data_IF_254517306307
#
_entry.id   IF_254517306307
#
_cell.length_a   1.000
_cell.length_b   1.000
_cell.length_c   1.000
_cell.angle_alpha   90.00
_cell.angle_beta   90.00
_cell.angle_gamma   90.00
#
_symmetry.space_group_name_H-M   'P 1'
#
loop_
_entity.id
_entity.type
_entity.pdbx_description
1 polymer ?
#
# COMPACT_ATOMS: atom_id res chain seq x y z
N UNK A 1 14.69 -1.31 -6.23
CA UNK A 1 13.60 -0.46 -5.26
C UNK A 1 14.11 0.27 -3.91
N UNK A 2 14.50 1.15 -3.51
CA UNK A 2 15.07 1.92 -3.20
C UNK A 2 14.75 2.27 -1.43
N UNK A 3 15.43 1.60 -0.17
CA UNK A 3 15.24 1.78 1.03
C UNK A 3 14.42 2.98 0.94
N UNK A 4 13.60 2.75 2.51
CA UNK A 4 12.69 2.17 3.05
C UNK A 4 11.50 1.12 2.09
N UNK A 5 11.63 1.51 1.15
CA UNK A 5 10.42 1.52 0.17
C UNK A 5 9.90 -0.10 -0.26
N UNK A 6 11.41 -1.19 -0.12
CA UNK A 6 11.55 -2.41 0.03
C UNK A 6 11.31 -3.20 0.86
N UNK A 7 11.33 -2.75 2.29
CA UNK A 7 11.01 -3.24 3.71
C UNK A 7 9.77 -3.33 3.35
N UNK A 8 8.78 -1.57 3.28
CA UNK A 8 7.51 -1.76 3.23
C UNK A 8 6.96 -3.18 1.78
N UNK A 9 7.59 -3.02 0.67
CA UNK A 9 6.75 -3.91 -0.56
C UNK A 9 7.47 -5.24 0.50
N UNK A 10 8.33 -5.91 0.94
CA UNK A 10 8.53 -6.98 1.76
C UNK A 10 7.24 -7.46 2.43
N UNK A 11 6.81 -6.40 3.63
CA UNK A 11 5.71 -6.41 4.92
C UNK A 11 4.92 -6.55 3.98
N UNK A 12 4.39 -5.94 3.20
CA UNK A 12 2.82 -6.22 2.50
C UNK A 12 2.69 -7.45 2.07
N UNK A 13 3.87 -7.95 1.23
CA UNK A 13 3.69 -9.33 0.41
C UNK A 13 3.41 -10.69 1.79
N UNK A 14 4.34 -10.35 2.49
CA UNK A 14 4.10 -11.35 3.74
C UNK A 14 3.08 -11.40 4.64
N UNK A 15 2.00 -10.09 4.55
CA UNK A 15 0.85 -9.76 5.23
C UNK A 15 -0.75 -10.33 4.06
N UNK A 16 -0.51 -11.09 2.98
CA UNK A 16 -0.72 -11.48 2.04
C UNK A 16 -1.31 -13.27 2.43
N UNK A 17 -2.54 -13.24 2.00
CA UNK A 17 -2.73 -14.94 1.89
C UNK A 17 -2.57 -15.38 0.99
N UNK A 18 -1.73 -16.97 0.74
CA UNK A 18 -1.39 -17.47 -0.96
C UNK A 18 -2.54 -17.41 -1.52
N UNK A 19 -3.58 -17.33 -1.68
CA UNK A 19 -4.79 -17.02 -2.07
C UNK A 19 -4.67 -16.14 -2.74
N UNK A 20 -4.25 -15.09 -2.43
CA UNK A 20 -4.05 -13.87 -2.74
C UNK A 20 -5.43 -12.79 -2.62
N UNK A 21 -6.21 -13.41 -1.84
CA UNK A 21 -7.96 -12.70 -1.67
C UNK A 21 -7.36 -11.10 -0.68
N UNK A 22 -7.96 -10.28 -0.85
CA UNK A 22 -8.18 -8.93 0.24
C UNK A 22 -9.57 -8.76 0.34
N UNK A 23 -9.73 -9.62 1.24
CA UNK A 23 -11.20 -9.25 2.20
C UNK A 23 -10.70 -8.01 3.13
N UNK A 24 -11.40 -7.68 3.97
CA UNK A 24 -11.44 -6.92 5.17
C UNK A 24 -10.31 -7.27 6.74
N UNK A 25 -10.45 -8.23 6.41
CA UNK A 25 -9.40 -8.58 7.82
C UNK A 25 -7.70 -8.43 6.87
N UNK A 26 -7.70 -8.75 5.58
CA UNK A 26 -6.38 -8.53 5.00
C UNK A 26 -6.30 -7.02 4.55
N UNK A 27 -7.29 -6.30 4.29
CA UNK A 27 -7.23 -4.79 3.88
C UNK A 27 -6.83 -4.34 5.59
N UNK A 28 -7.06 -4.37 6.58
CA UNK A 28 -6.71 -4.20 8.05
C UNK A 28 -5.31 -4.55 8.64
N UNK A 29 -4.61 -5.53 7.84
CA UNK A 29 -3.13 -6.13 8.27
C UNK A 29 -2.93 -5.13 7.35
N UNK A 30 -3.00 -5.15 6.31
CA UNK A 30 -2.43 -4.21 5.04
C UNK A 30 -2.56 -2.79 5.93
N UNK A 31 -3.66 -2.33 5.94
CA UNK A 31 -3.29 -1.03 6.44
C UNK A 31 -2.74 -0.92 8.04
N UNK A 32 -2.71 -1.90 8.75
CA UNK A 32 -1.31 -1.71 10.18
C UNK A 32 0.12 -1.25 9.63
N UNK A 33 0.14 -2.49 8.74
CA UNK A 33 1.96 -2.31 8.05
C UNK A 33 1.88 -0.83 7.49
N UNK A 34 1.32 -0.58 6.52
CA UNK A 34 1.63 0.99 6.00
C UNK A 34 1.67 2.06 7.07
N UNK A 35 0.90 2.18 7.88
CA UNK A 35 0.75 2.90 9.00
C UNK A 35 2.27 3.01 9.88
N UNK A 36 2.63 1.67 10.57
CA UNK A 36 3.33 1.33 10.93
C UNK A 36 4.67 1.83 10.06
N UNK A 37 5.05 1.34 8.96
CA UNK A 37 6.16 1.61 8.19
C UNK A 37 6.05 3.41 7.91
N UNK A 38 5.09 3.70 7.80
CA UNK A 38 5.05 5.69 7.51
C UNK A 38 5.18 6.48 8.70
N UNK A 39 5.02 5.49 10.06
CA UNK A 39 5.17 6.35 11.29
C UNK A 39 7.05 5.91 11.97
N UNK A 40 7.46 4.88 11.39
CA UNK A 40 9.03 4.94 11.16
C UNK A 40 10.02 5.91 10.41
N UNK A 41 9.26 5.75 9.19
CA UNK A 41 9.71 6.59 8.25
C UNK A 41 9.04 7.57 8.01
N UNK A 42 8.97 9.01 8.25
CA UNK A 42 8.02 9.76 8.17
C UNK A 42 8.72 10.42 6.75
N UNK A 43 9.55 10.59 6.18
CA UNK A 43 10.40 10.83 5.01
C UNK A 43 9.86 10.14 3.74
N UNK A 44 9.69 8.83 4.24
CA UNK A 44 8.95 8.24 3.00
C UNK A 44 7.28 8.22 2.80
N UNK A 45 6.94 9.07 3.74
CA UNK A 45 5.52 9.47 3.12
C UNK A 45 5.24 10.02 1.96
N UNK A 46 6.14 11.16 1.15
CA UNK A 46 6.42 11.53 0.14
C UNK A 46 6.18 10.86 -1.40
N UNK A 47 6.52 9.27 -0.89
CA UNK A 47 6.52 8.22 -1.96
C UNK A 47 5.37 7.77 -1.95
N UNK A 48 4.60 7.94 -1.30
CA UNK A 48 3.17 7.38 -0.82
C UNK A 48 2.34 8.06 -2.13
N UNK A 49 1.44 7.08 -3.03
CA UNK A 49 0.51 7.22 -3.62
C UNK A 49 -0.27 8.52 -3.22
N UNK A 50 -0.92 9.78 -3.93
CA UNK A 50 -1.93 10.60 -3.05
C UNK A 50 -2.79 10.79 -4.32
N UNK A 51 -3.96 10.37 -3.71
CA UNK A 51 -4.85 10.34 -4.36
C UNK A 51 -5.55 11.63 -5.31
N UNK A 52 -4.93 12.54 -5.37
CA UNK A 52 -5.30 14.23 -6.70
C UNK A 52 -5.01 13.15 -7.68
N UNK A 53 -4.65 12.37 -8.63
CA UNK A 53 -4.52 12.00 -9.80
C UNK A 53 -5.66 11.21 -9.93
N UNK A 54 -6.76 11.78 -10.55
CA UNK A 54 -7.89 11.10 -11.50
C UNK A 54 -6.96 10.39 -12.54
N UNK A 55 -7.27 9.08 -12.40
CA UNK A 55 -6.58 8.48 -13.36
C UNK A 55 -7.93 8.50 -14.55
N UNK A 56 -7.15 8.88 -16.23
CA UNK A 56 -7.92 8.86 -17.43
C UNK A 56 -9.22 7.65 -17.36
N UNK A 57 -9.00 6.88 -16.84
CA UNK A 57 -10.11 5.16 -16.92
C UNK A 57 -11.21 5.55 -16.24
N UNK A 58 -11.90 6.62 -15.43
CA UNK A 58 -12.77 6.69 -15.48
C UNK A 58 -13.75 7.15 -16.73
N UNK A 59 -12.86 7.26 -17.81
CA UNK A 59 -14.10 7.23 -19.26
C UNK A 59 -14.67 6.07 -19.49
N UNK A 60 -14.65 5.20 -19.32
CA UNK A 60 -15.04 3.72 -19.72
C UNK A 60 -15.97 3.17 -18.94
N UNK A 61 -17.04 3.92 -17.88
CA UNK A 61 -17.83 3.51 -17.55
C UNK A 61 -19.55 4.10 -18.14
N UNK A 62 -20.05 4.01 -19.25
CA UNK A 62 -21.00 4.32 -19.71
C UNK A 62 -21.93 2.80 -19.23
#
# INVERSE_FOLDING_TARGET
MEHPQDELLAALIGSLPETGEVNDETRGQLAEVVRNHYGKHPEALKLQASGSVIPPTLKNHS
#
